data_IF_695583281232
#
_entry.id   IF_695583281232
#
_cell.length_a   1.000
_cell.length_b   1.000
_cell.length_c   1.000
_cell.angle_alpha   90.00
_cell.angle_beta   90.00
_cell.angle_gamma   90.00
#
_symmetry.space_group_name_H-M   'P 1'
#
loop_
_entity.id
_entity.type
_entity.pdbx_description
1 polymer ?
#
# COMPACT_ATOMS: atom_id res chain seq x y z
N UNK A 1 -10.08 -13.53 14.54
CA UNK A 1 -10.81 -12.46 14.81
C UNK A 1 -12.32 -12.17 14.58
N UNK A 2 -12.98 -12.08 15.76
CA UNK A 2 -14.64 -11.82 15.49
C UNK A 2 -14.88 -10.91 14.49
N UNK A 3 -16.27 -11.56 13.92
CA UNK A 3 -16.21 -10.55 12.76
C UNK A 3 -17.24 -9.20 13.01
N UNK A 4 -16.56 -8.18 12.78
CA UNK A 4 -16.87 -6.96 13.40
C UNK A 4 -18.25 -6.68 12.87
N UNK A 5 -19.43 -6.10 13.51
CA UNK A 5 -20.59 -6.36 12.93
C UNK A 5 -20.82 -4.35 12.40
N UNK A 6 -21.59 -4.82 11.32
CA UNK A 6 -21.47 -3.26 10.54
C UNK A 6 -22.16 -2.33 11.09
N UNK A 7 -23.01 -1.90 12.23
CA UNK A 7 -23.66 -1.37 13.35
C UNK A 7 -22.46 -1.07 14.13
N UNK A 8 -21.42 -1.89 14.60
CA UNK A 8 -20.04 -1.08 15.09
C UNK A 8 -19.54 -0.14 14.16
N UNK A 9 -19.11 -0.62 12.94
CA UNK A 9 -18.37 -0.44 12.51
C UNK A 9 -18.76 1.19 11.65
N UNK A 10 -20.33 1.23 11.67
CA UNK A 10 -20.74 2.69 11.91
C UNK A 10 -20.92 3.55 12.94
N UNK A 11 -21.40 2.61 14.16
CA UNK A 11 -21.05 3.43 15.50
C UNK A 11 -19.91 3.88 16.05
N UNK A 12 -18.38 3.50 15.62
CA UNK A 12 -17.39 4.28 15.44
C UNK A 12 -17.17 5.00 14.67
N UNK A 13 -17.48 4.75 13.16
CA UNK A 13 -17.35 6.01 11.91
C UNK A 13 -18.35 7.15 12.93
N UNK A 14 -19.01 7.63 13.63
CA UNK A 14 -19.82 8.43 14.39
C UNK A 14 -18.95 9.31 15.28
N UNK A 15 -18.09 7.96 16.23
CA UNK A 15 -18.02 8.83 17.09
C UNK A 15 -16.39 9.51 16.65
N UNK A 16 -15.68 8.60 15.52
CA UNK A 16 -14.68 9.09 14.92
C UNK A 16 -14.41 10.05 14.43
N UNK A 17 -15.54 10.76 13.17
CA UNK A 17 -15.39 11.35 12.35
C UNK A 17 -16.62 12.03 12.08
N UNK A 18 -17.53 12.02 12.87
CA UNK A 18 -19.00 12.99 12.31
C UNK A 18 -18.47 14.03 13.02
N UNK A 19 -17.67 14.29 14.07
CA UNK A 19 -17.83 15.40 15.03
C UNK A 19 -16.63 16.08 13.95
N UNK A 20 -15.88 15.93 12.95
CA UNK A 20 -15.01 16.44 11.99
C UNK A 20 -15.75 16.20 10.78
N UNK A 21 -16.40 15.63 10.43
CA UNK A 21 -17.81 16.36 9.14
C UNK A 21 -18.54 17.32 9.62
N UNK A 22 -18.57 17.88 10.33
CA UNK A 22 -19.57 19.40 10.78
C UNK A 22 -18.13 20.15 10.17
N UNK A 23 -19.15 20.97 9.63
CA UNK A 23 -17.77 22.39 9.18
C UNK A 23 -17.99 22.73 10.08
N UNK A 24 -16.32 23.48 10.91
CA UNK A 24 -16.13 24.03 11.67
C UNK A 24 -14.79 24.90 11.12
N UNK A 25 -15.15 26.17 11.01
CA UNK A 25 -14.76 27.18 10.33
C UNK A 25 -12.98 27.34 11.15
N UNK A 26 -11.91 27.24 10.71
CA UNK A 26 -10.31 27.20 11.30
C UNK A 26 -10.07 26.17 11.41
N UNK A 27 -10.19 24.70 11.36
CA UNK A 27 -9.95 23.75 11.49
C UNK A 27 -9.07 23.27 10.47
N UNK A 28 -7.61 23.32 10.56
CA UNK A 28 -6.97 23.01 9.62
C UNK A 28 -7.10 21.38 9.24
N UNK A 29 -6.73 21.93 7.71
CA UNK A 29 -5.94 19.69 8.37
C UNK A 29 -4.97 19.17 9.04
N UNK A 30 -4.70 18.03 8.84
CA UNK A 30 -4.21 17.45 9.54
C UNK A 30 -2.77 17.39 9.21
N UNK A 31 -1.68 17.15 9.05
CA UNK A 31 -0.13 17.15 8.57
C UNK A 31 -0.06 16.11 8.18
N UNK A 32 0.40 15.69 7.44
CA UNK A 32 0.69 13.96 6.93
C UNK A 32 -0.18 12.88 6.35
N UNK A 33 0.14 11.79 6.58
CA UNK A 33 -0.49 10.86 5.21
C UNK A 33 -0.73 9.58 6.50
N UNK A 34 -1.54 8.68 6.41
CA UNK A 34 -1.54 7.84 6.95
C UNK A 34 -1.55 6.33 5.60
N UNK A 35 -0.94 5.52 5.71
CA UNK A 35 -0.46 4.42 4.78
C UNK A 35 -1.27 3.25 5.48
N UNK A 36 -1.83 2.20 4.46
CA UNK A 36 -1.92 0.64 4.66
C UNK A 36 -2.14 -0.47 3.56
N UNK A 37 -2.34 -1.07 3.97
CA UNK A 37 -2.62 -1.95 2.57
C UNK A 37 -4.22 -3.13 2.88
N UNK A 38 -4.78 -3.28 1.62
CA UNK A 38 -6.05 -4.33 1.72
C UNK A 38 -5.50 -5.36 0.65
N UNK A 39 -5.61 -6.65 0.73
CA UNK A 39 -5.72 -7.72 0.37
C UNK A 39 -6.93 -8.55 -0.29
N UNK A 40 -7.61 -8.37 -1.86
CA UNK A 40 -8.48 -8.83 -2.47
C UNK A 40 -8.57 -10.43 -2.04
N UNK A 41 -9.17 -10.69 -2.15
CA UNK A 41 -9.46 -12.76 -1.41
C UNK A 41 -8.84 -13.17 -0.34
N UNK A 42 -8.63 -14.38 -0.18
CA UNK A 42 -8.51 -14.95 1.24
C UNK A 42 -6.24 -15.06 0.94
N UNK A 43 -6.20 -14.99 2.88
CA UNK A 43 -4.92 -15.04 2.68
C UNK A 43 -4.60 -16.67 3.14
N UNK A 44 -4.20 -17.03 2.42
CA UNK A 44 -3.37 -18.44 2.73
C UNK A 44 -1.77 -18.30 2.83
N UNK A 45 -1.61 -17.53 1.55
CA UNK A 45 0.21 -17.65 1.32
C UNK A 45 0.81 -16.58 2.10
N UNK A 46 2.35 -16.59 1.94
CA UNK A 46 2.77 -16.07 2.25
C UNK A 46 3.43 -14.35 1.59
N UNK A 47 2.68 -14.83 0.82
CA UNK A 47 3.17 -13.85 -0.66
C UNK A 47 1.87 -13.70 -0.94
N UNK A 48 1.33 -12.01 -1.58
CA UNK A 48 0.48 -11.70 -2.43
C UNK A 48 0.37 -11.22 -3.70
N UNK A 49 -0.60 -11.59 -4.73
CA UNK A 49 0.14 -11.24 -6.26
C UNK A 49 -0.61 -9.91 -6.21
N UNK A 50 0.40 -8.85 -6.12
CA UNK A 50 0.42 -7.24 -6.39
C UNK A 50 -0.89 -6.99 -6.97
N UNK A 51 -1.28 -7.67 -8.37
CA UNK A 51 -2.37 -7.29 -8.62
C UNK A 51 -3.83 -7.18 -7.36
N UNK A 52 -3.60 -7.97 -6.45
CA UNK A 52 -4.60 -8.38 -5.57
C UNK A 52 -4.19 -7.42 -4.45
N UNK A 53 -3.42 -6.42 -4.05
CA UNK A 53 -2.35 -5.50 -2.96
C UNK A 53 -2.70 -4.34 -3.46
N UNK A 54 -3.81 -3.24 -2.66
CA UNK A 54 -4.40 -1.89 -2.88
C UNK A 54 -3.64 -1.92 -1.66
N UNK A 55 -2.68 -0.47 -2.11
CA UNK A 55 -2.09 0.48 -0.91
C UNK A 55 -3.40 1.81 -0.77
N UNK A 56 -3.62 1.53 0.55
CA UNK A 56 -4.91 2.62 1.06
C UNK A 56 -3.73 3.75 2.09
N UNK A 57 -4.16 5.54 0.81
CA UNK A 57 -3.87 6.11 1.54
C UNK A 57 -4.76 7.50 2.11
N UNK A 58 -4.82 7.81 3.27
CA UNK A 58 -5.78 8.58 3.86
C UNK A 58 -4.62 10.00 4.50
N UNK A 59 -5.69 11.27 3.84
CA UNK A 59 -5.16 12.57 4.70
C UNK A 59 -6.53 13.53 4.38
N UNK A 60 -6.28 14.52 4.82
CA UNK A 60 -6.98 15.76 4.89
C UNK A 60 -6.72 16.91 3.91
N UNK A 61 -7.54 16.82 3.50
CA UNK A 61 -8.04 17.70 2.34
C UNK A 61 -8.75 19.38 2.46
N UNK A 62 -8.20 20.09 2.35
CA UNK A 62 -8.70 21.04 2.01
C UNK A 62 -9.35 21.59 0.70
N UNK A 63 -11.18 21.95 0.79
CA UNK A 63 -11.59 22.05 -0.51
C UNK A 63 -11.70 23.55 -0.30
N UNK A 64 -12.04 24.23 -2.10
CA UNK A 64 -12.16 25.59 -1.70
C UNK A 64 -13.50 26.08 -1.16
N UNK A 65 -14.16 25.88 -0.82
CA UNK A 65 -15.72 26.04 0.09
C UNK A 65 -14.76 25.78 1.94
N UNK A 66 -13.39 25.99 2.07
CA UNK A 66 -12.94 25.84 3.48
C UNK A 66 -13.45 24.30 4.17
N UNK A 67 -13.81 24.21 3.54
CA UNK A 67 -14.42 22.43 4.33
C UNK A 67 -12.77 21.18 4.45
N UNK A 68 -12.71 20.64 5.58
CA UNK A 68 -12.08 20.00 5.23
C UNK A 68 -12.34 18.39 5.15
N UNK A 69 -12.37 18.01 3.82
CA UNK A 69 -12.38 16.17 3.56
C UNK A 69 -11.18 15.35 4.30
N UNK A 70 -11.66 13.93 4.61
CA UNK A 70 -10.89 13.11 4.79
C UNK A 70 -10.59 12.31 3.77
N UNK A 71 -9.53 12.15 2.96
CA UNK A 71 -9.34 11.58 1.86
C UNK A 71 -9.12 10.17 1.80
N UNK A 72 -9.85 9.10 1.32
CA UNK A 72 -9.60 8.01 1.31
C UNK A 72 -9.23 7.63 0.02
N UNK A 73 -8.07 7.24 -0.88
CA UNK A 73 -7.74 7.11 -2.12
C UNK A 73 -6.85 5.57 -2.06
N UNK A 74 -7.05 4.37 -3.07
CA UNK A 74 -6.51 3.80 -2.96
C UNK A 74 -5.95 3.35 -4.28
N UNK A 75 -4.59 3.02 -3.98
CA UNK A 75 -3.65 2.65 -5.75
C UNK A 75 -3.29 1.18 -5.84
N UNK A 76 -3.65 0.37 -6.88
CA UNK A 76 -3.12 -0.84 -7.12
C UNK A 76 -1.56 -0.83 -7.49
N UNK A 77 -0.52 -1.56 -7.08
CA UNK A 77 0.96 -1.42 -7.18
C UNK A 77 1.06 -1.90 -8.74
N UNK A 78 1.28 -1.15 -9.72
CA UNK A 78 1.93 -1.48 -11.17
C UNK A 78 3.23 -1.22 -11.51
N UNK A 79 3.63 -2.43 -12.62
CA UNK A 79 5.11 -2.19 -12.88
C UNK A 79 4.97 -1.34 -13.73
N UNK A 80 5.73 -0.29 -13.61
CA UNK A 80 5.96 0.99 -15.25
C UNK A 80 7.12 0.75 -15.54
N UNK A 81 8.08 0.73 -16.97
CA UNK A 81 9.14 0.39 -17.17
C UNK A 81 10.16 -0.97 -16.39
N UNK A 82 10.71 -0.36 -15.37
CA UNK A 82 11.26 -1.21 -14.69
C UNK A 82 11.29 -1.40 -12.90
N UNK A 83 10.11 -0.35 -12.57
CA UNK A 83 10.12 0.25 -11.53
C UNK A 83 8.58 -0.10 -11.12
N UNK A 84 7.95 -0.11 -10.00
CA UNK A 84 6.66 -0.73 -9.40
C UNK A 84 6.70 0.92 -8.93
N UNK A 85 5.67 1.37 -9.16
CA UNK A 85 4.34 2.19 -9.09
C UNK A 85 3.76 1.73 -8.15
N UNK A 86 3.92 2.11 -6.67
CA UNK A 86 3.15 1.97 -5.70
C UNK A 86 1.63 2.88 -5.32
N UNK A 87 1.79 4.37 -6.20
CA UNK A 87 1.01 5.43 -5.80
C UNK A 87 1.09 6.33 -7.08
N UNK A 88 0.20 7.12 -7.45
CA UNK A 88 0.18 7.67 -8.65
C UNK A 88 -1.36 7.47 -9.76
N UNK A 89 -1.59 8.89 -10.34
CA UNK A 89 -2.61 8.62 -11.20
C UNK A 89 -2.87 7.47 -11.87
N UNK A 90 -1.98 6.70 -12.73
CA UNK A 90 -2.60 5.75 -13.24
C UNK A 90 -2.44 4.56 -12.48
N UNK A 91 -1.66 4.16 -11.00
CA UNK A 91 -2.28 3.20 -10.21
C UNK A 91 -3.63 3.64 -9.29
N UNK A 92 -4.32 4.76 -9.62
CA UNK A 92 -5.53 5.21 -8.97
C UNK A 92 -6.41 4.31 -9.14
N UNK A 93 -7.48 3.45 -8.08
CA UNK A 93 -8.33 2.31 -8.07
C UNK A 93 -9.72 3.06 -7.40
N UNK A 94 -9.28 3.50 -6.43
CA UNK A 94 -10.56 4.55 -5.66
C UNK A 94 -10.29 6.14 -5.13
N UNK A 95 -11.14 6.53 -5.02
CA UNK A 95 -11.11 8.12 -4.34
C UNK A 95 -12.22 8.05 -3.20
N UNK A 96 -12.26 8.65 -2.23
CA UNK A 96 -13.36 8.33 -1.23
C UNK A 96 -13.18 9.35 0.06
N UNK A 97 -14.06 9.69 0.19
CA UNK A 97 -14.41 10.88 1.67
C UNK A 97 -14.90 10.11 3.05
N UNK A 98 -13.92 9.64 3.74
CA UNK A 98 -14.27 9.19 5.09
C UNK A 98 -15.24 10.24 5.77
N UNK A 99 -15.27 11.67 5.34
CA UNK A 99 -15.98 12.38 6.12
C UNK A 99 -17.94 12.36 6.01
N UNK A 100 -17.62 11.11 4.83
CA UNK A 100 -19.79 11.25 4.11
C UNK A 100 -20.15 10.03 4.88
N UNK A 101 -20.75 9.93 5.45
CA UNK A 101 -21.89 8.71 5.71
C UNK A 101 -21.40 7.80 4.86
N UNK A 102 -20.73 6.56 5.36
CA UNK A 102 -21.12 5.45 4.70
C UNK A 102 -22.33 4.92 4.36
N UNK A 103 -22.56 4.02 3.10
CA UNK A 103 -24.18 3.28 2.76
C UNK A 103 -23.95 2.46 2.20
N UNK A 104 -24.83 1.00 2.40
CA UNK A 104 -24.73 0.40 1.76
C UNK A 104 -24.65 0.52 -0.09
N UNK A 105 -24.15 -0.31 -0.91
CA UNK A 105 -23.89 -0.02 -2.31
C UNK A 105 -23.54 1.25 -2.78
N UNK A 106 -22.84 1.81 -2.05
CA UNK A 106 -22.48 3.61 -2.25
C UNK A 106 -21.57 3.85 -3.70
N UNK A 107 -21.76 4.23 -4.16
CA UNK A 107 -20.79 4.68 -5.69
C UNK A 107 -20.65 6.26 -5.31
N UNK A 108 -19.65 6.72 -6.02
CA UNK A 108 -18.57 8.31 -6.35
C UNK A 108 -18.05 8.28 -5.08
N UNK A 109 -17.81 9.15 -4.36
CA UNK A 109 -17.08 9.91 -3.25
C UNK A 109 -17.38 9.33 -1.58
N UNK A 110 -18.41 8.42 -1.64
CA UNK A 110 -19.17 7.66 -0.53
C UNK A 110 -18.69 6.25 -0.26
N UNK A 111 -17.87 6.15 0.86
CA UNK A 111 -17.80 4.47 1.17
C UNK A 111 -18.77 3.40 1.03
N UNK A 112 -19.08 2.51 0.20
CA UNK A 112 -19.42 1.33 0.49
C UNK A 112 -19.11 0.99 1.75
N UNK A 113 -20.61 0.53 2.61
CA UNK A 113 -20.41 0.01 4.05
C UNK A 113 -20.52 -1.41 4.09
N UNK A 114 -20.66 -2.00 2.86
CA UNK A 114 -20.23 -3.61 2.64
C UNK A 114 -18.69 -3.86 2.39
N UNK A 115 -18.23 -2.94 1.69
CA UNK A 115 -16.57 -3.29 1.84
C UNK A 115 -15.76 -3.13 3.91
N UNK A 116 -16.16 -3.89 3.83
CA UNK A 116 -15.93 -3.75 5.48
C UNK A 116 -14.89 -3.44 6.23
N UNK A 117 -13.55 -4.43 5.35
CA UNK A 117 -12.33 -4.09 5.03
C UNK A 117 -11.78 -2.91 5.52
N UNK A 118 -12.42 -2.03 3.88
CA UNK A 118 -11.36 -0.62 3.85
C UNK A 118 -12.11 0.17 4.45
N UNK A 119 -13.31 -0.01 5.26
CA UNK A 119 -14.43 1.24 6.29
C UNK A 119 -13.14 0.96 7.21
N UNK A 120 -13.03 -0.26 7.74
CA UNK A 120 -12.27 -0.42 9.06
C UNK A 120 -10.63 0.00 9.06
N UNK A 121 -10.25 -0.32 7.62
CA UNK A 121 -9.30 0.29 7.69
C UNK A 121 -8.51 1.49 7.12
N UNK A 122 -9.79 1.93 6.98
CA UNK A 122 -9.62 3.74 7.16
C UNK A 122 -10.22 4.24 8.23
N UNK A 123 -10.56 3.46 8.93
CA UNK A 123 -11.06 4.29 10.21
C UNK A 123 -10.09 3.77 11.03
N UNK A 124 -8.92 3.06 10.78
CA UNK A 124 -7.73 2.47 11.84
C UNK A 124 -6.64 3.57 11.12
N UNK A 125 -6.29 4.16 9.96
CA UNK A 125 -5.79 4.68 9.35
C UNK A 125 -6.25 6.21 9.86
N UNK A 126 -7.26 6.89 9.95
CA UNK A 126 -7.66 8.16 10.35
C UNK A 126 -7.42 7.99 12.29
N UNK A 127 -7.39 6.93 12.80
CA UNK A 127 -7.22 7.24 14.11
C UNK A 127 -5.73 7.28 14.25
N UNK A 128 -4.96 6.18 13.42
CA UNK A 128 -3.54 6.51 13.65
C UNK A 128 -2.69 8.17 12.70
N UNK A 129 -3.26 8.74 11.84
CA UNK A 129 -2.81 9.99 12.04
C UNK A 129 -2.89 10.70 13.08
N UNK A 130 -4.82 10.51 13.56
CA UNK A 130 -5.25 11.41 14.90
C UNK A 130 -4.04 11.77 15.98
N UNK A 131 -3.36 9.84 16.00
CA UNK A 131 -2.38 9.63 16.87
C UNK A 131 -0.89 10.46 16.76
N UNK A 132 -0.37 10.42 15.21
CA UNK A 132 1.02 10.71 14.92
C UNK A 132 0.65 12.44 14.90
N UNK A 133 -0.48 13.04 14.93
CA UNK A 133 -0.49 14.71 15.51
C UNK A 133 0.03 15.04 16.88
N UNK A 134 -0.07 14.26 17.44
CA UNK A 134 0.11 14.37 19.02
C UNK A 134 1.76 14.34 19.20
N UNK A 135 2.75 14.19 17.97
CA UNK A 135 4.20 13.74 18.05
C UNK A 135 4.22 14.40 16.85
N UNK A 136 4.21 15.47 16.10
CA UNK A 136 4.44 15.77 14.69
C UNK A 136 6.15 15.54 14.20
N UNK A 137 7.00 15.70 15.31
CA UNK A 137 8.70 15.50 15.40
C UNK A 137 8.65 13.74 14.29
N UNK A 138 8.00 13.46 15.41
CA UNK A 138 8.21 11.70 14.58
C UNK A 138 7.50 11.22 13.10
N UNK A 139 6.46 12.11 12.80
CA UNK A 139 6.34 12.17 11.41
C UNK A 139 7.17 12.59 10.01
N UNK A 140 7.91 13.45 10.79
CA UNK A 140 8.63 13.48 10.05
C UNK A 140 9.90 12.82 9.58
N UNK A 141 10.17 12.74 10.06
CA UNK A 141 11.57 11.20 10.15
C UNK A 141 10.98 10.28 9.85
N UNK A 142 9.66 9.52 9.81
CA UNK A 142 9.30 8.29 9.26
C UNK A 142 9.20 8.03 7.77
N UNK A 143 9.34 7.74 7.13
CA UNK A 143 9.92 7.17 5.96
C UNK A 143 8.80 6.25 5.22
N UNK A 144 8.26 6.58 3.91
CA UNK A 144 7.01 5.12 3.82
C UNK A 144 7.75 3.99 3.63
N UNK A 145 7.53 2.66 4.27
CA UNK A 145 7.91 1.42 4.06
C UNK A 145 6.84 0.93 2.99
N UNK A 146 7.27 0.14 2.11
CA UNK A 146 6.68 -0.37 1.31
C UNK A 146 6.75 -2.20 1.59
N UNK A 147 6.24 -3.37 1.44
CA UNK A 147 6.58 -4.58 1.12
C UNK A 147 7.57 -4.94 0.44
N UNK A 148 8.34 -5.64 0.63
CA UNK A 148 9.49 -6.34 -0.39
C UNK A 148 8.12 -7.42 -1.53
N UNK A 149 8.62 -7.24 -2.74
CA UNK A 149 8.15 -7.43 -3.99
C UNK A 149 9.54 -8.74 -4.53
N UNK A 150 8.96 -9.69 -4.86
CA UNK A 150 9.33 -10.88 -5.40
C UNK A 150 9.10 -11.14 -6.99
N UNK A 151 9.66 -11.08 -7.87
CA UNK A 151 9.24 -11.40 -9.14
C UNK A 151 9.21 -13.09 -10.05
N UNK A 152 8.32 -13.75 -10.32
CA UNK A 152 7.80 -14.68 -10.65
C UNK A 152 8.38 -15.02 -12.06
N UNK A 153 9.16 -15.71 -12.45
CA UNK A 153 9.52 -16.37 -13.43
C UNK A 153 8.94 -18.04 -14.22
N UNK A 154 8.92 -18.18 -15.34
CA UNK A 154 9.11 -19.21 -15.24
C UNK A 154 10.54 -20.12 -15.11
N UNK A 155 10.66 -21.30 -14.30
CA UNK A 155 11.50 -21.58 -14.46
C UNK A 155 12.91 -21.58 -15.37
N UNK A 156 12.84 -21.69 -16.85
CA UNK A 156 13.61 -21.75 -17.86
C UNK A 156 14.37 -20.46 -17.76
N UNK A 157 13.28 -19.40 -17.74
CA UNK A 157 13.80 -17.97 -17.30
C UNK A 157 14.74 -17.61 -15.96
N UNK A 158 14.18 -18.04 -14.86
CA UNK A 158 14.83 -17.73 -13.45
C UNK A 158 16.23 -18.50 -13.67
N UNK A 159 16.23 -19.43 -14.53
CA UNK A 159 18.03 -20.39 -14.01
C UNK A 159 18.51 -19.43 -15.04
N UNK A 160 17.88 -18.64 -16.72
CA UNK A 160 18.66 -18.36 -17.26
C UNK A 160 19.41 -16.87 -16.70
N UNK A 161 18.25 -16.04 -15.74
CA UNK A 161 18.90 -14.85 -14.98
C UNK A 161 19.73 -15.39 -14.18
N UNK A 162 19.84 -16.71 -13.41
CA UNK A 162 20.96 -16.66 -12.58
C UNK A 162 22.11 -16.93 -13.00
N UNK A 163 22.49 -17.81 -14.02
CA UNK A 163 23.73 -17.24 -15.53
C UNK A 163 23.75 -16.70 -15.69
N UNK A 164 22.83 -15.11 -15.99
CA UNK A 164 23.70 -14.09 -16.35
C UNK A 164 24.15 -13.81 -15.72
N UNK A 165 23.97 -13.25 -14.07
CA UNK A 165 24.43 -12.79 -13.17
C UNK A 165 25.50 -13.02 -12.55
N UNK A 166 26.38 -14.65 -13.05
CA UNK A 166 27.22 -15.24 -12.97
C UNK A 166 28.59 -14.77 -13.28
N UNK A 167 28.02 -13.90 -14.78
CA UNK A 167 28.84 -12.86 -15.65
C UNK A 167 29.42 -11.72 -15.52
N UNK A 168 28.67 -10.77 -14.46
CA UNK A 168 28.92 -9.24 -14.15
C UNK A 168 30.02 -9.33 -13.40
N UNK A 169 31.29 -8.72 -13.66
CA UNK A 169 32.57 -8.18 -13.26
C UNK A 169 32.68 -7.35 -12.17
N UNK A 170 32.70 -7.48 -11.15
CA UNK A 170 32.75 -6.62 -10.16
C UNK A 170 32.19 -6.71 -8.89
N UNK A 171 31.40 -7.47 -8.41
CA UNK A 171 30.86 -7.38 -6.49
C UNK A 171 31.40 -9.07 -6.26
N UNK A 172 32.22 -8.52 -5.09
CA UNK A 172 33.09 -10.25 -3.94
C UNK A 172 31.88 -10.95 -3.58
N UNK A 173 30.65 -11.07 -3.63
CA UNK A 173 29.10 -11.55 -3.10
C UNK A 173 28.56 -12.35 -4.67
N UNK A 174 28.94 -13.87 -4.22
CA UNK A 174 28.30 -14.58 -5.75
C UNK A 174 27.03 -14.36 -5.95
N UNK A 175 26.39 -13.13 -6.39
CA UNK A 175 24.95 -12.56 -6.89
C UNK A 175 24.12 -13.69 -7.07
N UNK A 176 24.57 -14.89 -7.84
CA UNK A 176 23.96 -16.00 -8.25
C UNK A 176 23.96 -17.04 -7.25
N UNK A 177 24.84 -17.28 -6.77
CA UNK A 177 24.31 -17.89 -4.93
C UNK A 177 23.42 -17.27 -4.19
N UNK A 178 23.82 -16.24 -3.98
CA UNK A 178 22.51 -15.85 -3.47
C UNK A 178 21.32 -15.32 -3.84
N UNK A 179 20.88 -15.12 -5.12
CA UNK A 179 20.00 -15.90 -5.96
C UNK A 179 18.97 -17.23 -5.97
N UNK A 180 20.20 -18.11 -6.09
CA UNK A 180 19.95 -19.51 -5.68
C UNK A 180 19.36 -19.72 -4.50
N UNK A 181 20.16 -19.22 -3.57
CA UNK A 181 19.55 -19.24 -1.90
C UNK A 181 18.34 -18.51 -1.35
N UNK A 182 17.88 -17.19 -2.22
CA UNK A 182 17.09 -16.45 -2.36
C UNK A 182 16.12 -17.09 -3.13
N UNK A 183 15.82 -18.08 -4.04
CA UNK A 183 14.80 -18.57 -4.92
C UNK A 183 13.70 -19.50 -3.97
N UNK A 184 12.80 -18.67 -4.19
CA UNK A 184 11.43 -19.51 -3.65
C UNK A 184 10.66 -20.15 -4.90
N UNK A 185 9.57 -21.16 -4.76
CA UNK A 185 8.99 -21.36 -5.69
C UNK A 185 6.85 -21.39 -5.07
N UNK A 186 6.23 -20.85 -5.94
CA UNK A 186 5.08 -20.53 -5.57
C UNK A 186 4.09 -21.28 -7.42
N UNK A 187 3.06 -21.59 -7.13
CA UNK A 187 2.44 -21.86 -8.23
C UNK A 187 2.97 -22.59 -9.84
N UNK A 188 4.02 -23.03 -9.31
CA UNK A 188 5.32 -23.55 -10.70
C UNK A 188 5.88 -22.02 -10.95
N UNK A 189 6.05 -21.34 -10.58
CA UNK A 189 7.10 -20.19 -10.69
C UNK A 189 8.24 -20.03 -9.52
N UNK A 190 9.22 -19.89 -9.93
CA UNK A 190 10.79 -19.28 -9.50
C UNK A 190 10.34 -17.95 -9.17
N UNK A 191 10.25 -17.81 -7.70
CA UNK A 191 10.58 -16.09 -7.33
C UNK A 191 11.89 -15.50 -7.00
N UNK A 192 12.03 -14.67 -7.61
CA UNK A 192 13.49 -13.71 -7.10
C UNK A 192 13.24 -12.51 -6.87
N UNK A 193 13.61 -11.99 -5.59
CA UNK A 193 13.97 -10.38 -5.19
C UNK A 193 14.07 -9.30 -6.73
N UNK A 194 12.71 -9.08 -6.40
CA UNK A 194 12.28 -7.99 -7.75
C UNK A 194 13.65 -6.66 -8.10
N UNK A 195 14.36 -6.47 -6.22
CA UNK A 195 15.03 -5.30 -6.63
C UNK A 195 16.54 -6.23 -7.57
N UNK A 196 16.49 -7.59 -7.26
CA UNK A 196 17.74 -7.73 -7.56
C UNK A 196 17.83 -7.74 -9.71
N UNK A 197 16.67 -8.07 -10.06
CA UNK A 197 16.32 -8.12 -11.25
C UNK A 197 16.82 -7.42 -12.18
N UNK A 198 16.61 -6.12 -11.65
CA UNK A 198 17.24 -4.38 -12.94
C UNK A 198 16.08 -4.49 -13.74
N UNK A 199 16.70 -4.54 -14.73
CA UNK A 199 16.24 -4.34 -16.71
C UNK A 199 15.45 -5.85 -16.70
N UNK A 200 15.47 -7.32 -16.08
CA UNK A 200 14.51 -8.04 -16.82
C UNK A 200 13.44 -8.39 -16.03
N UNK A 201 13.39 -7.40 -15.24
CA UNK A 201 12.01 -7.51 -14.26
C UNK A 201 10.88 -7.00 -15.42
N UNK A 202 10.21 -6.96 -16.20
CA UNK A 202 9.32 -6.55 -17.26
C UNK A 202 9.08 -8.45 -18.15
N UNK A 203 10.25 -9.23 -17.98
CA UNK A 203 9.96 -10.10 -17.96
C UNK A 203 9.50 -11.42 -16.84
N UNK A 204 9.15 -10.92 -15.91
CA UNK A 204 8.29 -11.27 -15.03
C UNK A 204 6.77 -11.77 -15.56
N UNK A 205 7.17 -13.25 -14.78
CA UNK A 205 5.10 -13.61 -15.23
C UNK A 205 4.17 -13.27 -14.13
N UNK A 206 4.39 -12.92 -13.23
CA UNK A 206 3.72 -12.31 -11.81
C UNK A 206 4.79 -11.70 -10.76
N UNK A 207 4.00 -10.22 -10.16
CA UNK A 207 4.61 -9.93 -8.79
C UNK A 207 3.86 -10.57 -7.82
N UNK A 208 4.85 -10.78 -6.73
CA UNK A 208 4.27 -10.98 -5.22
C UNK A 208 4.62 -9.84 -4.36
N UNK A 209 4.47 -9.52 -3.46
CA UNK A 209 4.48 -8.72 -2.55
C UNK A 209 4.00 -9.60 -1.08
N UNK A 210 5.38 -9.36 -0.22
CA UNK A 210 5.40 -10.35 1.22
C UNK A 210 5.40 -10.05 2.36
N UNK A 211 3.75 -10.27 2.52
CA UNK A 211 3.22 -10.17 3.52
C UNK A 211 3.52 -10.26 5.15
N UNK A 212 4.41 -11.01 5.16
CA UNK A 212 5.37 -10.58 6.35
C UNK A 212 5.81 -9.63 6.83
N UNK A 213 6.32 -9.09 5.11
CA UNK A 213 6.78 -7.48 5.39
C UNK A 213 6.09 -6.22 5.31
N UNK A 214 4.30 -6.71 5.02
CA UNK A 214 3.76 -5.48 5.24
C UNK A 214 3.73 -4.44 6.02
N UNK A 215 4.08 -3.14 6.19
CA UNK A 215 4.80 -2.64 7.54
C UNK A 215 2.96 -2.05 7.76
N UNK A 216 2.83 -2.57 9.01
CA UNK A 216 1.79 -1.67 10.05
C UNK A 216 1.03 -0.29 9.84
N UNK A 217 0.02 -0.23 9.71
CA UNK A 217 -0.55 1.35 9.61
C UNK A 217 0.63 1.83 9.77
N UNK A 218 0.96 2.82 8.87
CA UNK A 218 2.08 3.84 9.03
C UNK A 218 1.42 5.63 8.90
N UNK A 219 1.68 6.31 9.39
CA UNK A 219 1.77 7.33 9.39
C UNK A 219 2.96 8.55 9.23
N UNK A 220 2.96 9.22 8.10
CA UNK A 220 3.73 9.99 7.58
C UNK A 220 4.10 11.34 7.35
N UNK A 221 5.08 11.93 6.99
CA UNK A 221 4.66 13.41 6.31
C UNK A 221 4.13 13.30 5.00
N UNK A 222 3.56 14.58 4.77
CA UNK A 222 3.00 14.94 3.27
C UNK A 222 3.76 15.28 2.50
N UNK A 223 4.93 15.82 2.69
CA UNK A 223 6.35 16.07 1.93
C UNK A 223 6.71 14.95 0.98
N UNK A 224 6.32 13.39 1.31
CA UNK A 224 7.11 12.35 0.78
C UNK A 224 7.09 12.30 -0.63
N UNK A 225 7.55 12.64 -1.47
CA UNK A 225 6.82 12.18 -3.09
C UNK A 225 7.21 10.55 -3.05
N UNK A 226 5.66 10.00 -3.47
CA UNK A 226 5.97 8.47 -3.31
C UNK A 226 6.07 7.74 -4.20
N UNK A 227 6.98 8.58 -5.00
CA UNK A 227 8.24 7.31 -6.01
C UNK A 227 9.56 6.78 -4.18
N UNK A 228 9.40 5.46 -4.09
CA UNK A 228 10.29 4.56 -4.15
C UNK A 228 11.12 4.12 -4.75
N UNK A 229 11.90 4.47 -5.27
CA UNK A 229 13.33 4.05 -5.74
C UNK A 229 13.49 2.33 -5.37
N UNK A 230 13.31 1.66 -6.44
CA UNK A 230 13.67 -0.22 -6.32
C UNK A 230 15.40 0.33 -5.60
N UNK A 231 15.46 -0.01 -3.91
CA UNK A 231 16.74 0.49 -3.72
C UNK A 231 17.22 -0.61 -4.59
N UNK A 232 18.97 -0.88 -5.14
CA UNK A 232 20.02 -0.68 -5.95
C UNK A 232 20.94 -1.73 -4.02
#
# INVERSE_FOLDING_TARGET
MIATNDNELRRRWRRQVSSRSIYCPGRAPREGVALGFLIDGWRRDELVELRRLTTIVLFDERAANGRTSIRVLGYRPELVGQEILWTGPQALRLRKDLALPPRPLATGRRLDSRRRDLLELALRLDHRLSQAQRRLERLRHTEPRFPRVWAGFRPSVADQLISDAEQSPGNQLDLASLLAKLRREQDGLSLLPADWIGDDLPRATALFAEQSGLPARQAINAACDGRVPVSA
#
